data_IF_735564733052
#
_entry.id   IF_735564733052
#
_cell.length_a   1.000
_cell.length_b   1.000
_cell.length_c   1.000
_cell.angle_alpha   90.00
_cell.angle_beta   90.00
_cell.angle_gamma   90.00
#
_symmetry.space_group_name_H-M   'P 1'
#
loop_
_entity.id
_entity.type
_entity.pdbx_description
1 polymer ?
#
# COMPACT_ATOMS: atom_id res chain seq x y z
N UNK A 1 56.81 -17.73 23.89
CA UNK A 1 55.93 -16.83 23.97
C UNK A 1 55.07 -16.06 22.68
N UNK A 2 56.30 -14.86 22.69
CA UNK A 2 56.53 -14.20 21.71
C UNK A 2 55.70 -14.55 20.16
N UNK A 3 56.10 -15.63 19.91
CA UNK A 3 55.47 -16.56 18.74
C UNK A 3 54.45 -16.98 18.84
N UNK A 4 54.07 -17.48 19.96
CA UNK A 4 52.53 -17.93 20.19
C UNK A 4 51.74 -16.34 20.06
N UNK A 5 51.64 -15.45 20.59
CA UNK A 5 51.41 -14.07 20.60
C UNK A 5 50.83 -13.51 19.00
N UNK A 6 51.96 -13.73 18.23
CA UNK A 6 52.15 -13.55 16.86
C UNK A 6 51.31 -14.22 16.09
N UNK A 7 51.29 -15.65 16.28
CA UNK A 7 50.01 -16.25 15.49
C UNK A 7 48.81 -16.18 16.19
N UNK A 8 48.32 -15.83 17.12
CA UNK A 8 46.83 -15.79 18.04
C UNK A 8 46.70 -14.45 16.78
N UNK A 9 47.64 -12.80 17.02
CA UNK A 9 47.08 -12.10 16.29
C UNK A 9 46.80 -12.45 14.43
N UNK A 10 47.45 -13.25 14.05
CA UNK A 10 47.67 -13.39 12.63
C UNK A 10 46.47 -14.23 12.37
N UNK A 11 45.66 -15.27 13.49
CA UNK A 11 44.64 -15.72 13.17
C UNK A 11 43.09 -14.92 13.19
N UNK A 12 42.95 -14.73 14.48
CA UNK A 12 42.80 -13.06 14.83
C UNK A 12 42.07 -12.18 13.39
N UNK A 13 43.34 -11.43 12.95
CA UNK A 13 43.14 -11.15 12.05
C UNK A 13 42.79 -11.61 10.90
N UNK A 14 43.21 -12.80 10.14
CA UNK A 14 42.73 -13.32 9.41
C UNK A 14 40.96 -14.02 9.22
N UNK A 15 40.92 -14.12 10.70
CA UNK A 15 39.55 -14.82 11.27
C UNK A 15 38.30 -13.74 10.90
N UNK A 16 38.68 -12.14 11.12
CA UNK A 16 38.11 -10.88 11.14
C UNK A 16 38.04 -10.63 9.29
N UNK A 17 38.76 -11.07 8.73
CA UNK A 17 39.48 -10.60 7.39
C UNK A 17 38.06 -11.42 6.51
N UNK A 18 38.20 -12.52 7.12
CA UNK A 18 36.99 -13.89 6.33
C UNK A 18 35.93 -13.51 6.70
N UNK A 19 35.42 -13.13 8.27
CA UNK A 19 34.17 -12.85 8.59
C UNK A 19 33.65 -11.09 7.64
N UNK A 20 34.22 -10.18 7.34
CA UNK A 20 33.99 -8.66 7.18
C UNK A 20 33.63 -8.88 5.99
N UNK A 21 34.99 -9.82 4.32
CA UNK A 21 34.81 -9.56 3.49
C UNK A 21 33.99 -9.84 2.48
N UNK A 22 32.83 -11.47 3.11
CA UNK A 22 32.07 -12.15 2.44
C UNK A 22 30.89 -11.08 3.15
N UNK A 23 30.64 -10.89 4.71
CA UNK A 23 29.42 -9.89 4.84
C UNK A 23 29.04 -8.45 4.18
N UNK A 24 30.50 -7.60 3.70
CA UNK A 24 30.46 -6.78 2.82
C UNK A 24 29.76 -6.92 1.60
N UNK A 25 30.56 -7.59 0.72
CA UNK A 25 30.24 -8.67 -0.01
C UNK A 25 28.62 -8.74 -0.35
N UNK A 26 28.02 -9.36 0.32
CA UNK A 26 26.64 -9.90 0.63
C UNK A 26 25.94 -8.94 1.00
N UNK A 27 25.92 -7.56 1.71
CA UNK A 27 25.43 -6.55 1.58
C UNK A 27 26.06 -6.11 0.24
N UNK A 28 26.41 -5.41 -0.44
CA UNK A 28 27.03 -5.23 -1.76
C UNK A 28 25.73 -5.77 -2.78
N UNK A 29 26.02 -6.80 -2.58
CA UNK A 29 25.22 -8.02 -3.80
C UNK A 29 23.33 -7.70 -3.04
N UNK A 30 23.14 -7.60 -1.92
CA UNK A 30 21.91 -7.21 -1.38
C UNK A 30 21.32 -5.82 -2.20
N UNK A 31 22.15 -4.94 -1.71
CA UNK A 31 21.70 -3.37 -2.21
C UNK A 31 21.36 -3.26 -3.72
N UNK A 32 22.34 -3.93 -4.74
CA UNK A 32 22.26 -4.31 -6.10
C UNK A 32 20.75 -4.92 -6.18
N UNK A 33 20.36 -5.86 -5.86
CA UNK A 33 19.47 -6.44 -5.82
C UNK A 33 18.01 -5.95 -5.40
N UNK A 34 18.06 -4.95 -4.60
CA UNK A 34 17.30 -4.17 -3.81
C UNK A 34 16.98 -2.94 -4.90
N UNK A 35 18.12 -2.27 -5.60
CA UNK A 35 18.34 -1.63 -6.90
C UNK A 35 17.13 -1.67 -8.03
N UNK A 36 17.56 -2.86 -8.27
CA UNK A 36 17.17 -3.58 -9.54
C UNK A 36 15.49 -3.71 -9.45
N UNK A 37 15.28 -4.85 -8.15
CA UNK A 37 14.12 -5.04 -7.90
C UNK A 37 13.21 -3.62 -7.81
N UNK A 38 13.69 -2.21 -7.51
CA UNK A 38 12.55 -1.03 -7.13
C UNK A 38 12.74 -0.45 -8.41
N UNK A 39 14.07 -0.74 -9.37
CA UNK A 39 13.77 -0.30 -11.24
C UNK A 39 12.69 -0.78 -11.55
N UNK A 40 12.69 -2.18 -11.47
CA UNK A 40 11.46 -2.94 -12.45
C UNK A 40 10.22 -2.63 -11.32
N UNK A 41 10.08 -2.67 -10.26
CA UNK A 41 9.08 -2.50 -9.60
C UNK A 41 8.04 -0.91 -10.33
N UNK A 42 9.31 -0.18 -10.48
CA UNK A 42 8.54 1.22 -11.00
C UNK A 42 8.48 1.35 -12.54
N UNK A 43 9.32 0.15 -13.18
CA UNK A 43 8.83 0.49 -14.46
C UNK A 43 7.53 -0.55 -14.91
N UNK A 44 7.45 -1.37 -14.28
CA UNK A 44 6.29 -2.17 -14.28
C UNK A 44 5.30 -1.59 -13.60
N UNK A 45 4.82 -0.71 -12.82
CA UNK A 45 3.77 -0.09 -12.15
C UNK A 45 3.66 0.98 -13.07
N UNK A 46 4.66 2.28 -13.72
CA UNK A 46 4.44 2.71 -15.07
C UNK A 46 3.61 2.17 -16.19
N UNK A 47 4.39 0.98 -15.79
CA UNK A 47 3.28 0.42 -17.56
C UNK A 47 1.88 -0.10 -17.23
N UNK A 48 1.70 -0.37 -16.27
CA UNK A 48 0.43 -0.67 -15.72
C UNK A 48 -0.73 0.65 -15.81
N UNK A 49 0.14 2.04 -15.19
CA UNK A 49 -0.67 2.75 -15.46
C UNK A 49 -1.02 3.53 -16.76
N UNK A 50 0.06 3.15 -17.35
CA UNK A 50 -0.59 3.47 -18.77
C UNK A 50 -0.92 2.68 -19.58
N UNK A 51 -1.33 1.57 -19.26
CA UNK A 51 -1.88 0.32 -19.56
C UNK A 51 -3.33 0.83 -19.24
N UNK A 52 -3.81 1.20 -18.04
CA UNK A 52 -4.85 1.52 -17.00
C UNK A 52 -5.50 2.58 -18.43
N UNK A 53 -5.00 3.62 -17.97
CA UNK A 53 -4.91 5.11 -18.78
C UNK A 53 -6.08 4.77 -20.32
N UNK A 54 -5.08 4.05 -21.38
CA UNK A 54 -5.19 3.29 -22.46
C UNK A 54 -6.71 3.09 -22.69
N UNK A 55 -6.82 2.12 -21.71
CA UNK A 55 -7.98 0.88 -21.48
C UNK A 55 -9.25 2.10 -21.26
N UNK A 56 -8.72 2.97 -20.48
CA UNK A 56 -10.06 4.43 -19.89
C UNK A 56 -10.31 5.06 -21.07
N UNK A 57 -9.79 5.23 -21.95
CA UNK A 57 -9.70 6.60 -22.98
C UNK A 57 -10.46 5.88 -24.03
N UNK A 58 -10.08 4.24 -24.77
CA UNK A 58 -10.36 3.84 -25.24
C UNK A 58 -11.97 3.74 -24.93
N UNK A 59 -12.23 3.56 -24.11
CA UNK A 59 -14.00 3.17 -23.35
C UNK A 59 -14.83 4.27 -23.65
N UNK A 60 -13.60 5.75 -23.20
CA UNK A 60 -13.81 7.74 -23.09
C UNK A 60 -14.48 7.66 -24.61
N UNK A 61 -13.64 7.18 -25.66
CA UNK A 61 -13.72 7.45 -27.39
C UNK A 61 -14.81 6.84 -27.40
N UNK A 62 -15.31 5.44 -27.30
CA UNK A 62 -16.41 4.72 -27.60
C UNK A 62 -17.87 5.46 -27.04
N UNK A 63 -18.22 5.88 -25.71
CA UNK A 63 -18.82 6.31 -25.03
C UNK A 63 -18.84 7.50 -23.84
N UNK A 64 -18.24 9.03 -24.77
CA UNK A 64 -18.03 10.37 -23.68
C UNK A 64 -18.67 10.35 -22.62
N UNK A 65 -20.03 10.36 -22.77
CA UNK A 65 -21.03 11.36 -21.85
C UNK A 65 -20.87 9.73 -20.67
N UNK A 66 -21.50 8.20 -20.44
CA UNK A 66 -21.56 7.36 -19.59
C UNK A 66 -20.28 7.13 -18.75
N UNK A 67 -18.83 6.44 -19.55
CA UNK A 67 -17.78 7.13 -18.97
C UNK A 67 -17.69 8.70 -18.12
N UNK A 68 -17.78 9.48 -18.40
CA UNK A 68 -17.91 10.80 -17.37
C UNK A 68 -18.62 10.58 -16.51
N UNK A 69 -19.70 10.42 -16.32
CA UNK A 69 -20.92 9.98 -15.34
C UNK A 69 -20.52 9.02 -14.59
N UNK A 70 -19.98 8.46 -14.77
CA UNK A 70 -19.21 6.54 -13.97
C UNK A 70 -18.04 7.18 -13.49
N UNK A 71 -17.57 8.39 -13.61
CA UNK A 71 -16.18 8.33 -13.04
C UNK A 71 -16.65 9.54 -12.12
N UNK A 72 -17.44 10.37 -12.05
CA UNK A 72 -18.02 11.69 -11.63
C UNK A 72 -18.65 10.37 -9.79
N UNK A 73 -20.02 9.91 -10.17
CA UNK A 73 -20.56 8.76 -9.67
C UNK A 73 -18.88 8.19 -8.80
N UNK A 74 -18.20 7.60 -9.22
CA UNK A 74 -17.61 6.67 -8.27
C UNK A 74 -16.61 7.60 -7.68
N UNK A 75 -16.58 8.83 -8.21
CA UNK A 75 -15.57 9.09 -7.18
C UNK A 75 -16.49 10.62 -6.03
N UNK A 76 -17.79 10.57 -6.24
CA UNK A 76 -18.24 10.99 -5.38
C UNK A 76 -18.70 9.99 -4.44
N UNK A 77 -18.55 8.60 -4.95
CA UNK A 77 -19.04 7.61 -4.11
C UNK A 77 -17.80 7.33 -2.71
N UNK A 78 -16.40 8.22 -3.46
CA UNK A 78 -15.42 7.30 -2.64
C UNK A 78 -15.56 8.73 -1.62
N UNK A 79 -15.58 9.97 -2.31
CA UNK A 79 -15.20 11.05 -1.42
C UNK A 79 -16.43 10.89 -0.27
N UNK A 80 -17.88 10.79 -0.80
CA UNK A 80 -19.00 10.68 0.13
C UNK A 80 -18.74 9.31 1.50
N UNK A 81 -18.28 7.97 0.70
CA UNK A 81 -18.24 6.93 1.62
C UNK A 81 -17.47 7.64 2.80
N UNK A 82 -16.31 8.22 2.83
CA UNK A 82 -15.63 8.20 3.89
C UNK A 82 -16.09 9.70 4.68
N UNK A 83 -17.58 9.89 5.00
CA UNK A 83 -17.98 10.81 5.65
C UNK A 83 -19.52 10.59 5.77
N UNK A 84 -19.75 11.01 7.57
CA UNK A 84 -21.18 10.82 8.08
C UNK A 84 -21.62 11.63 7.52
N UNK A 85 -22.93 10.89 7.08
CA UNK A 85 -23.80 11.78 5.79
C UNK A 85 -25.08 11.89 7.04
N UNK A 86 -25.46 13.30 7.07
CA UNK A 86 -26.70 13.58 7.70
C UNK A 86 -28.15 13.95 6.61
N UNK A 87 -28.75 13.34 6.17
CA UNK A 87 -29.77 13.48 5.25
C UNK A 87 -30.77 14.19 5.93
N UNK A 88 -30.89 15.81 5.86
CA UNK A 88 -32.10 16.41 5.83
C UNK A 88 -33.26 16.40 5.58
N UNK A 89 -34.67 15.73 5.06
CA UNK A 89 -35.91 15.81 4.17
C UNK A 89 -36.28 17.36 4.46
N UNK A 90 -36.48 17.99 3.45
CA UNK A 90 -37.32 19.50 3.49
C UNK A 90 -38.41 19.44 3.56
N UNK A 91 -38.78 18.17 3.78
CA UNK A 91 -40.37 18.03 3.35
C UNK A 91 -41.66 17.36 4.49
N UNK A 92 -41.19 17.25 5.55
CA UNK A 92 -41.15 16.97 6.99
C UNK A 92 -41.05 18.09 8.10
N UNK A 93 -42.34 18.80 8.05
CA UNK A 93 -42.52 19.64 9.29
C UNK A 93 -41.93 19.51 10.63
N UNK A 94 -41.67 20.43 11.68
CA UNK A 94 -40.98 21.25 12.76
C UNK A 94 -40.91 19.45 13.53
N UNK A 95 -39.88 18.41 13.68
CA UNK A 95 -39.46 17.71 14.51
C UNK A 95 -39.31 16.38 14.56
N UNK A 96 -38.64 16.19 13.31
CA UNK A 96 -37.88 14.89 12.74
C UNK A 96 -36.32 14.79 12.98
N UNK A 97 -35.88 14.67 14.35
CA UNK A 97 -34.68 14.00 14.03
C UNK A 97 -34.21 12.26 14.01
N UNK A 98 -34.84 11.82 12.66
CA UNK A 98 -33.95 10.56 12.89
C UNK A 98 -32.35 10.64 12.67
N UNK A 99 -32.03 10.33 13.89
CA UNK A 99 -30.57 9.75 13.56
C UNK A 99 -30.88 8.54 13.24
N UNK A 100 -29.95 7.95 11.79
CA UNK A 100 -29.33 6.62 11.33
C UNK A 100 -28.20 6.84 11.10
N UNK A 101 -27.11 6.54 11.81
CA UNK A 101 -26.24 6.83 11.66
C UNK A 101 -25.70 4.88 10.67
N UNK A 102 -25.62 5.39 9.60
CA UNK A 102 -25.12 4.38 8.59
C UNK A 102 -23.94 3.53 8.83
N UNK A 103 -23.21 3.89 9.95
CA UNK A 103 -21.59 3.07 10.44
C UNK A 103 -22.32 2.06 11.22
N UNK A 104 -23.01 1.89 11.67
CA UNK A 104 -23.61 0.80 13.12
C UNK A 104 -24.03 -0.82 12.08
N UNK A 105 -24.81 -0.99 11.11
CA UNK A 105 -25.66 -1.71 10.59
C UNK A 105 -24.50 -2.79 10.03
N UNK A 106 -23.20 -2.52 9.85
CA UNK A 106 -22.13 -3.03 9.48
C UNK A 106 -20.95 -3.83 10.32
N UNK A 107 -21.52 -3.75 11.83
CA UNK A 107 -20.91 -4.74 13.04
C UNK A 107 -21.47 -5.96 12.56
N UNK A 108 -20.78 -6.79 12.24
CA UNK A 108 -21.60 -8.16 12.70
C UNK A 108 -21.03 -9.07 14.00
N UNK A 109 -22.49 -8.89 14.68
CA UNK A 109 -22.40 -9.27 16.23
C UNK A 109 -21.88 -10.48 16.81
N UNK A 110 -20.92 -10.56 17.09
CA UNK A 110 -19.84 -11.87 17.15
C UNK A 110 -19.20 -11.69 18.19
N UNK A 111 -20.47 -11.64 19.72
CA UNK A 111 -19.88 -11.51 20.82
C UNK A 111 -20.92 -13.16 21.65
N UNK A 112 -20.92 -14.39 21.02
CA UNK A 112 -21.39 -15.50 21.62
C UNK A 112 -20.47 -16.40 22.14
N UNK A 113 -20.15 -15.95 23.25
CA UNK A 113 -19.93 -17.41 24.34
C UNK A 113 -18.84 -16.59 25.83
N UNK A 114 -19.19 -16.38 26.60
CA UNK A 114 -18.48 -16.60 27.65
C UNK A 114 -19.72 -16.93 29.15
N UNK A 115 -19.93 -18.35 29.50
CA UNK A 115 -20.58 -18.75 30.58
C UNK A 115 -19.37 -19.92 31.13
#
# INVERSE_FOLDING_TARGET
>A
AAQQDRDRLKNEAEGYANKVVPEARGQAARILQEAEAYREQTVAESKGQASRFTQVYEQYKKAPQVTRERIYLETMERVFGAVDKVIIDKGAGQGVVPYLPLGEISKPNTAGGAK
#
